data_IF_547106433338
#
_entry.id   IF_547106433338
#
_cell.length_a   1.000
_cell.length_b   1.000
_cell.length_c   1.000
_cell.angle_alpha   90.00
_cell.angle_beta   90.00
_cell.angle_gamma   90.00
#
_symmetry.space_group_name_H-M   'P 1'
#
loop_
_entity.id
_entity.type
_entity.pdbx_description
1 polymer ?
#
# COMPACT_ATOMS: atom_id res chain seq x y z
N UNK A 1 7.51 -8.48 15.01
CA UNK A 1 8.33 -8.34 13.88
C UNK A 1 8.45 -7.04 13.21
N UNK A 2 9.56 -6.49 13.14
CA UNK A 2 9.94 -4.72 13.50
C UNK A 2 10.03 -4.52 11.96
N UNK A 3 9.82 -3.01 11.16
CA UNK A 3 9.67 -2.35 10.07
C UNK A 3 11.18 -2.61 9.79
N UNK A 4 12.16 -2.99 10.59
CA UNK A 4 13.61 -3.65 10.08
C UNK A 4 13.49 -4.95 9.15
N UNK A 5 12.94 -5.76 9.20
CA UNK A 5 12.56 -6.60 8.55
C UNK A 5 12.21 -6.81 7.38
N UNK A 6 11.46 -5.78 7.48
CA UNK A 6 10.31 -5.78 5.63
C UNK A 6 11.14 -4.64 5.21
N UNK A 7 12.51 -3.88 5.37
CA UNK A 7 13.22 -2.96 4.76
C UNK A 7 14.71 -3.91 4.50
N UNK A 8 14.95 -5.08 4.86
CA UNK A 8 15.79 -6.03 4.54
C UNK A 8 15.91 -6.92 3.94
N UNK A 9 14.40 -7.52 4.17
CA UNK A 9 14.32 -8.75 3.09
C UNK A 9 12.57 -8.77 2.81
N UNK A 10 12.23 -7.99 2.48
CA UNK A 10 10.44 -7.69 2.17
C UNK A 10 9.69 -8.81 1.67
N UNK A 11 10.38 -9.80 0.85
CA UNK A 11 9.98 -11.13 0.88
C UNK A 11 9.50 -11.68 1.68
N UNK A 12 10.63 -12.31 2.98
CA UNK A 12 10.24 -12.80 3.78
C UNK A 12 9.46 -12.64 5.13
N UNK A 13 9.64 -11.11 4.83
CA UNK A 13 8.92 -10.28 6.13
C UNK A 13 7.32 -10.33 5.68
N UNK A 14 6.95 -10.07 4.64
CA UNK A 14 5.75 -10.25 4.63
C UNK A 14 5.28 -11.46 3.90
N UNK A 15 6.06 -12.51 3.58
CA UNK A 15 5.36 -13.87 3.61
C UNK A 15 5.10 -14.08 5.59
N UNK A 16 5.98 -13.82 6.24
CA UNK A 16 5.25 -14.16 7.65
C UNK A 16 4.47 -12.52 8.33
N UNK A 17 3.78 -11.38 7.70
CA UNK A 17 3.26 -10.42 8.21
C UNK A 17 2.83 -9.98 7.40
N UNK A 18 1.09 -9.79 7.75
CA UNK A 18 0.57 -8.89 7.04
C UNK A 18 0.39 -7.19 7.47
N UNK A 19 0.76 -6.51 6.26
CA UNK A 19 1.56 -4.91 6.50
C UNK A 19 -0.12 -3.80 6.29
N UNK A 20 -0.70 -2.95 7.30
CA UNK A 20 -2.12 -2.66 7.22
C UNK A 20 -0.88 -0.54 7.24
N UNK A 21 -1.15 -0.73 6.26
CA UNK A 21 -0.51 0.72 5.73
C UNK A 21 -1.64 1.68 5.83
N UNK A 22 -1.00 3.35 5.53
CA UNK A 22 -1.67 4.36 5.60
C UNK A 22 -1.29 5.60 6.41
N UNK A 23 -2.46 6.52 6.55
CA UNK A 23 -1.73 7.95 7.01
C UNK A 23 -2.30 7.95 8.43
N UNK A 24 -0.79 8.37 9.23
CA UNK A 24 -1.51 8.89 10.87
C UNK A 24 -2.57 10.23 10.66
N UNK A 25 -3.46 9.92 11.27
CA UNK A 25 -4.56 10.58 11.47
C UNK A 25 -3.86 12.26 11.59
N UNK A 26 -4.19 12.93 10.97
CA UNK A 26 -4.29 14.34 10.90
C UNK A 26 -3.18 14.86 9.75
N UNK A 27 -2.23 14.01 9.32
CA UNK A 27 -1.09 13.87 8.03
C UNK A 27 -1.50 13.95 6.96
N UNK A 28 -0.92 14.52 5.96
CA UNK A 28 -1.73 14.57 4.24
C UNK A 28 -2.99 14.57 4.08
N UNK A 29 -3.77 15.37 4.60
CA UNK A 29 -4.53 16.11 4.65
C UNK A 29 -5.60 16.91 3.53
N UNK A 30 -5.11 17.19 2.27
CA UNK A 30 -4.90 17.85 1.24
C UNK A 30 -6.45 16.53 0.57
N UNK A 31 -6.85 17.73 -0.29
CA UNK A 31 -7.98 16.82 -0.53
C UNK A 31 -7.85 17.62 -2.29
N UNK A 32 -8.88 16.96 -3.29
CA UNK A 32 -9.14 17.30 -4.71
C UNK A 32 -8.82 15.66 -5.51
N UNK A 33 -8.71 16.10 -6.93
CA UNK A 33 -8.97 15.18 -7.66
C UNK A 33 -7.19 14.84 -7.83
N UNK A 34 -6.34 15.15 -8.01
CA UNK A 34 -5.11 15.07 -8.10
C UNK A 34 -3.92 15.48 -6.56
N UNK A 35 -3.43 14.76 -5.75
CA UNK A 35 -3.10 15.03 -4.46
C UNK A 35 -1.76 14.78 -4.68
N UNK A 36 -1.00 15.51 -4.45
CA UNK A 36 0.68 15.33 -3.69
C UNK A 36 1.14 14.60 -2.60
N UNK A 37 1.29 13.54 -2.15
CA UNK A 37 1.93 12.94 -0.95
C UNK A 37 3.25 13.90 -0.86
N UNK A 38 4.27 12.91 -0.32
CA UNK A 38 5.94 13.39 0.03
C UNK A 38 6.61 12.71 1.43
N UNK A 39 7.25 12.72 1.06
CA UNK A 39 8.25 12.36 2.27
C UNK A 39 7.47 11.99 3.86
N UNK A 40 7.70 11.15 4.37
CA UNK A 40 6.80 10.51 5.49
C UNK A 40 7.98 10.11 6.97
N UNK A 41 7.77 10.05 7.96
CA UNK A 41 7.92 9.03 9.25
C UNK A 41 7.14 7.32 9.18
N UNK A 42 7.38 6.24 9.33
CA UNK A 42 6.96 5.48 9.37
C UNK A 42 6.53 5.02 10.68
N UNK A 43 5.67 5.16 11.25
CA UNK A 43 5.46 4.48 12.81
C UNK A 43 5.07 3.19 12.87
N UNK A 44 5.41 2.42 12.94
CA UNK A 44 5.10 0.98 13.16
C UNK A 44 4.68 0.57 14.58
N UNK A 45 3.64 -0.23 14.61
CA UNK A 45 3.19 -0.87 15.38
C UNK A 45 2.50 -2.30 15.32
N UNK A 46 3.18 -3.14 16.23
CA UNK A 46 2.47 -4.74 16.21
C UNK A 46 1.16 -4.95 16.60
N UNK A 47 0.02 -5.34 16.33
CA UNK A 47 -1.41 -4.88 16.61
C UNK A 47 -1.32 -6.30 17.15
N UNK A 48 -1.41 -7.61 16.54
CA UNK A 48 -0.57 -8.77 17.17
C UNK A 48 0.09 -9.82 16.21
N UNK A 49 0.04 -11.14 16.57
CA UNK A 49 1.01 -12.17 16.44
C UNK A 49 0.81 -12.19 14.74
N UNK A 50 1.69 -11.49 14.05
CA UNK A 50 1.05 -11.79 12.51
C UNK A 50 1.00 -10.29 11.74
N UNK A 51 0.57 -9.85 12.62
CA UNK A 51 -0.14 -7.99 11.78
C UNK A 51 0.57 -6.41 12.73
N UNK A 52 1.25 -5.74 11.55
CA UNK A 52 1.68 -4.81 11.53
C UNK A 52 0.81 -3.71 11.37
N UNK A 53 0.67 -2.49 12.11
CA UNK A 53 0.61 -1.25 11.63
C UNK A 53 1.39 -0.36 10.89
N UNK A 54 1.81 0.07 10.26
CA UNK A 54 2.46 1.45 9.32
C UNK A 54 1.93 2.51 9.08
N UNK A 55 1.99 3.60 10.11
CA UNK A 55 1.42 4.47 9.70
C UNK A 55 2.27 5.49 9.50
N UNK A 56 1.59 6.86 7.94
CA UNK A 56 2.80 7.38 7.77
C UNK A 56 2.43 8.71 8.37
N UNK A 57 3.34 9.01 8.88
CA UNK A 57 3.66 10.60 9.50
C UNK A 57 4.29 11.68 8.43
N UNK A 58 3.32 12.61 8.16
CA UNK A 58 4.13 13.49 6.96
C UNK A 58 4.69 14.27 7.78
N UNK A 59 6.62 14.28 7.39
CA UNK A 59 7.30 15.50 7.95
C UNK A 59 8.37 16.11 6.69
N UNK A 60 8.41 17.21 6.57
CA UNK A 60 9.26 17.63 5.18
C UNK A 60 10.50 17.49 5.23
N UNK A 61 11.17 17.03 6.22
CA UNK A 61 12.90 17.42 6.10
C UNK A 61 13.49 15.41 6.40
N UNK A 62 14.46 15.16 5.41
CA UNK A 62 15.20 13.71 6.00
C UNK A 62 15.07 12.73 6.02
N UNK A 63 13.83 12.37 5.85
CA UNK A 63 12.99 11.24 5.89
C UNK A 63 13.35 10.34 4.05
N UNK A 64 13.67 9.14 4.61
CA UNK A 64 14.12 8.19 3.64
C UNK A 64 12.81 7.28 2.98
N UNK A 65 11.48 7.55 3.41
CA UNK A 65 10.32 7.39 3.24
C UNK A 65 9.51 7.74 2.72
N UNK A 66 8.34 7.34 2.11
CA UNK A 66 7.40 8.31 0.73
C UNK A 66 5.89 8.05 1.50
N UNK A 67 4.92 8.52 1.11
CA UNK A 67 3.23 8.48 1.17
C UNK A 67 3.03 9.16 -0.05
N UNK A 68 2.03 8.11 -0.25
CA UNK A 68 1.06 9.14 -1.60
C UNK A 68 -0.21 8.88 -1.12
N UNK A 69 -1.57 9.69 -1.29
CA UNK A 69 -2.76 9.21 -0.47
C UNK A 69 -3.67 8.34 -1.44
N UNK A 70 -4.47 7.75 -0.81
CA UNK A 70 -5.68 7.11 -1.50
C UNK A 70 -6.70 8.24 -1.44
N UNK A 71 -7.28 8.35 -2.58
CA UNK A 71 -8.33 9.28 -3.03
C UNK A 71 -9.98 8.35 -2.96
N UNK A 72 -10.92 8.46 -2.40
CA UNK A 72 -12.19 7.97 -3.35
C UNK A 72 -12.40 8.17 -4.68
N UNK A 73 -12.56 9.37 -5.09
CA UNK A 73 -12.07 10.13 -6.22
C UNK A 73 -11.14 10.91 -6.93
N UNK A 74 -10.38 10.44 -7.26
CA UNK A 74 -8.82 11.31 -7.94
C UNK A 74 -7.55 10.39 -7.97
N UNK A 75 -6.95 10.88 -7.86
CA UNK A 75 -5.32 10.15 -7.68
C UNK A 75 -4.37 10.80 -6.62
N UNK A 76 -3.89 9.92 -5.93
CA UNK A 76 -2.63 10.62 -5.00
C UNK A 76 -1.33 10.17 -5.22
N UNK A 77 -0.43 10.86 -5.53
CA UNK A 77 0.71 10.64 -5.74
C UNK A 77 1.48 11.19 -4.91
N UNK A 78 3.26 10.61 -5.90
CA UNK A 78 4.18 10.93 -4.78
C UNK A 78 5.47 11.10 -5.84
N UNK A 79 6.38 12.03 -6.35
CA UNK A 79 8.14 11.80 -6.67
C UNK A 79 8.63 11.57 -5.66
N UNK A 80 9.35 10.21 -5.85
CA UNK A 80 10.79 9.38 -5.22
C UNK A 80 11.89 9.80 -5.92
N UNK A 81 13.26 10.56 -5.40
CA UNK A 81 14.40 10.30 -6.26
C UNK A 81 14.86 9.05 -6.13
N UNK A 82 15.18 8.44 -7.67
CA UNK A 82 16.14 7.43 -8.06
C UNK A 82 17.40 7.01 -6.83
N UNK A 83 18.07 8.08 -5.86
CA UNK A 83 19.04 7.84 -5.49
C UNK A 83 18.81 7.17 -3.91
N UNK A 84 17.54 7.40 -3.95
CA UNK A 84 16.95 6.61 -2.42
C UNK A 84 17.73 5.46 -1.84
N UNK A 85 18.14 5.43 -0.80
CA UNK A 85 19.01 4.14 -0.37
C UNK A 85 17.82 3.00 -0.27
N UNK A 86 18.46 1.78 -0.35
CA UNK A 86 17.56 0.06 -0.04
C UNK A 86 17.13 0.57 1.51
N UNK A 87 15.99 -0.30 1.46
CA UNK A 87 14.85 -0.17 2.60
C UNK A 87 14.08 0.65 2.57
N UNK A 88 14.46 1.77 1.50
CA UNK A 88 13.29 3.14 1.46
C UNK A 88 12.00 2.03 1.30
N UNK A 89 10.72 2.70 1.49
CA UNK A 89 9.78 2.16 1.70
C UNK A 89 8.57 3.36 0.99
N UNK A 90 7.87 3.10 -0.02
CA UNK A 90 6.72 3.64 -0.80
C UNK A 90 5.87 3.27 0.09
N UNK A 91 4.91 3.93 0.49
CA UNK A 91 3.34 3.25 0.67
C UNK A 91 2.05 4.01 0.29
N UNK A 92 0.98 3.90 0.49
CA UNK A 92 -0.39 3.80 0.42
C UNK A 92 -1.04 3.52 1.14
N UNK A 93 -2.70 4.12 1.19
CA UNK A 93 -3.79 3.68 2.30
C UNK A 93 -3.90 2.02 1.50
N UNK A 94 -5.04 1.31 1.91
CA UNK A 94 -5.60 0.20 1.82
C UNK A 94 -5.98 -0.02 -0.15
N UNK A 95 -5.94 -1.05 -0.68
CA UNK A 95 -6.18 -1.32 -2.40
C UNK A 95 -7.01 -2.01 -2.74
N UNK A 96 -8.53 -1.75 -2.44
CA UNK A 96 -9.92 -2.57 -3.05
C UNK A 96 -10.35 -1.77 -4.33
N UNK A 97 -10.12 -2.56 -5.26
CA UNK A 97 -10.71 -2.47 -6.87
C UNK A 97 -9.56 -0.69 -7.15
N UNK A 98 -8.60 -0.44 -6.47
CA UNK A 98 -7.71 0.16 -7.05
C UNK A 98 -6.68 -0.20 -7.58
N UNK A 99 -6.10 1.19 -8.44
CA UNK A 99 -4.44 0.36 -9.48
C UNK A 99 -3.60 1.60 -8.69
N UNK A 100 -2.32 1.05 -8.86
CA UNK A 100 -0.76 1.71 -8.44
C UNK A 100 -0.02 2.01 -10.21
N UNK A 101 0.24 2.87 -10.47
CA UNK A 101 1.24 3.28 -11.28
C UNK A 101 2.49 4.19 -10.95
N UNK A 102 3.43 3.65 -11.64
CA UNK A 102 5.18 3.69 -11.31
C UNK A 102 5.77 4.43 -12.69
N UNK A 103 5.93 5.77 -12.97
CA UNK A 103 6.47 6.57 -13.95
C UNK A 103 7.63 6.33 -13.07
N UNK A 104 8.79 6.87 -14.58
CA UNK A 104 9.73 7.21 -14.67
C UNK A 104 10.12 8.33 -15.24
N UNK A 105 10.50 9.28 -14.40
CA UNK A 105 11.11 10.59 -15.46
C UNK A 105 12.74 11.34 -14.77
N UNK A 106 13.24 12.16 -15.19
CA UNK A 106 14.55 12.62 -15.30
C UNK A 106 14.90 12.81 -13.43
N UNK A 107 15.62 12.15 -12.57
CA UNK A 107 15.55 11.60 -11.40
C UNK A 107 14.97 11.28 -10.41
N UNK A 108 13.92 10.67 -10.82
CA UNK A 108 12.79 10.43 -10.28
C UNK A 108 11.76 9.05 -10.73
N UNK A 109 11.16 8.24 -9.55
CA UNK A 109 10.26 7.38 -10.03
C UNK A 109 9.00 8.10 -9.30
N UNK A 110 7.61 8.42 -10.11
CA UNK A 110 6.55 8.61 -9.58
C UNK A 110 5.61 7.89 -9.29
N UNK A 111 5.27 7.53 -7.95
CA UNK A 111 4.09 6.81 -7.48
C UNK A 111 2.58 7.04 -7.49
N UNK A 112 1.78 6.45 -8.70
CA UNK A 112 0.21 6.95 -8.22
C UNK A 112 -0.67 5.74 -8.31
N UNK A 113 -1.68 6.39 -6.70
CA UNK A 113 -2.75 5.63 -6.22
C UNK A 113 -4.19 5.91 -7.28
N UNK A 114 -4.42 5.36 -7.61
CA UNK A 114 -5.66 5.66 -8.99
C UNK A 114 -7.06 5.01 -8.14
N UNK A 115 -7.98 6.00 -7.44
CA UNK A 115 -9.19 5.43 -6.98
C UNK A 115 -9.89 4.85 -8.24
N UNK A 116 -10.48 3.60 -7.68
CA UNK A 116 -11.52 2.63 -8.77
C UNK A 116 -10.35 2.30 -10.03
N UNK A 117 -9.46 2.67 -10.56
CA UNK A 117 -8.90 2.29 -11.31
C UNK A 117 -9.48 3.23 -12.98
N UNK A 118 -10.31 4.51 -12.62
CA UNK A 118 -10.58 5.32 -13.04
C UNK A 118 -10.53 6.97 -13.07
N UNK A 119 -9.37 7.42 -12.88
CA UNK A 119 -8.90 8.57 -12.35
C UNK A 119 -7.60 9.43 -13.27
N UNK A 120 -6.85 7.93 -13.16
CA UNK A 120 -5.89 8.38 -13.99
C UNK A 120 -5.49 8.47 -15.19
N UNK A 121 -5.64 9.46 -16.01
CA UNK A 121 -5.38 9.93 -17.34
C UNK A 121 -3.99 9.70 -17.73
N UNK A 122 -3.60 9.57 -18.86
CA UNK A 122 -2.18 9.63 -19.33
C UNK A 122 -1.39 10.51 -19.16
N UNK A 123 -2.60 11.98 -19.24
CA UNK A 123 -1.83 13.20 -19.60
C UNK A 123 -1.20 13.83 -18.07
N UNK A 124 -1.80 13.07 -16.98
CA UNK A 124 -1.47 13.32 -15.44
C UNK A 124 0.22 12.69 -15.01
N UNK A 125 0.67 11.07 -15.66
CA UNK A 125 1.62 10.82 -15.89
C UNK A 125 2.81 11.25 -16.08
N UNK A 126 3.42 12.10 -15.51
CA UNK A 126 5.15 12.62 -15.64
C UNK A 126 6.10 11.20 -15.98
N UNK A 127 6.70 11.31 -17.21
CA UNK A 127 7.67 10.35 -17.94
C UNK A 127 6.99 9.17 -18.37
N UNK A 128 8.23 8.08 -18.47
CA UNK A 128 7.45 6.42 -19.08
C UNK A 128 7.37 5.82 -17.88
N UNK A 129 5.76 4.90 -18.19
CA UNK A 129 5.39 3.67 -17.04
C UNK A 129 6.52 2.56 -17.04
N UNK A 130 6.60 2.47 -16.05
CA UNK A 130 7.90 1.15 -15.89
C UNK A 130 6.95 -0.01 -14.92
N UNK A 131 6.30 -0.11 -14.41
CA UNK A 131 5.48 -0.69 -13.63
C UNK A 131 3.35 -0.13 -13.33
N UNK A 132 2.46 -0.98 -13.13
CA UNK A 132 1.40 -1.00 -12.73
C UNK A 132 1.19 -2.46 -12.08
N UNK A 133 0.44 -2.13 -11.16
CA UNK A 133 -0.80 -2.88 -10.32
C UNK A 133 -2.00 -2.94 -10.40
N UNK A 134 -2.60 -3.61 -11.03
CA UNK A 134 -3.74 -3.67 -11.23
C UNK A 134 -5.11 -4.80 -9.75
N UNK A 135 -5.99 -4.46 -9.58
CA UNK A 135 -7.42 -5.65 -8.84
C UNK A 135 -6.67 -6.86 -9.07
N UNK A 136 -7.06 -7.44 -10.39
CA UNK A 136 -6.27 -8.71 -10.69
C UNK A 136 -4.99 -9.07 -10.10
N UNK A 137 -3.53 -8.45 -9.80
CA UNK A 137 -2.69 -8.55 -8.98
C UNK A 137 -2.63 -9.25 -7.82
N UNK A 138 -3.18 -8.22 -7.16
CA UNK A 138 -3.23 -8.58 -5.35
C UNK A 138 -4.84 -9.32 -5.28
N UNK A 139 -5.39 -9.66 -6.15
CA UNK A 139 -6.72 -10.52 -5.91
C UNK A 139 -7.05 -11.09 -7.45
N UNK A 140 -6.01 -11.99 -7.94
CA UNK A 140 -6.31 -12.43 -9.33
C UNK A 140 -7.85 -13.73 -9.32
N UNK A 141 -8.19 -13.76 -8.04
CA UNK A 141 -9.68 -14.78 -8.18
C UNK A 141 -10.64 -13.66 -8.00
N UNK A 142 -10.83 -12.93 -6.94
CA UNK A 142 -11.78 -11.79 -6.41
C UNK A 142 -11.73 -12.88 -5.07
N UNK A 143 -10.77 -13.88 -4.21
CA UNK A 143 -11.02 -14.56 -3.44
C UNK A 143 -11.42 -13.32 -1.89
N UNK A 144 -10.33 -12.21 -1.98
CA UNK A 144 -10.67 -11.48 -0.98
C UNK A 144 -12.21 -10.55 -0.70
N UNK A 145 -12.31 -10.29 -2.09
CA UNK A 145 -13.74 -9.72 -1.84
C UNK A 145 -14.81 -11.21 -1.45
N UNK A 146 -14.66 -12.32 -2.31
CA UNK A 146 -15.57 -13.33 -1.87
C UNK A 146 -15.66 -13.70 -0.68
N UNK A 147 -14.42 -13.81 0.21
CA UNK A 147 -14.40 -13.99 1.11
C UNK A 147 -15.03 -13.27 2.28
N UNK A 148 -15.01 -11.77 2.33
CA UNK A 148 -15.36 -10.97 2.85
C UNK A 148 -16.79 -11.01 3.00
N UNK A 149 -17.24 -11.11 1.63
CA UNK A 149 -18.93 -11.39 1.31
C UNK A 149 -19.20 -12.71 2.01
N UNK A 150 -18.96 -14.04 1.95
CA UNK A 150 -19.34 -15.14 2.70
C UNK A 150 -18.75 -14.67 4.62
N UNK A 151 -18.18 -13.94 4.89
CA UNK A 151 -18.19 -14.08 6.32
C UNK A 151 -18.78 -13.25 6.55
N UNK A 152 -19.29 -12.20 6.09
CA UNK A 152 -20.47 -11.35 6.25
C UNK A 152 -21.87 -11.92 6.58
N UNK A 153 -22.17 -12.85 5.66
CA UNK A 153 -23.27 -13.40 5.24
C UNK A 153 -23.54 -14.72 6.35
N UNK A 154 -22.19 -15.07 6.99
CA UNK A 154 -22.06 -15.70 8.19
C UNK A 154 -22.35 -15.52 9.58
N UNK A 155 -22.15 -14.04 9.45
CA UNK A 155 -21.92 -13.00 10.86
C UNK A 155 -23.52 -12.41 11.14
N UNK A 156 -23.83 -13.93 12.01
CA UNK A 156 -25.03 -13.83 12.89
C UNK A 156 -25.68 -12.55 13.83
N UNK A 157 -24.42 -11.86 14.30
CA UNK A 157 -24.43 -10.57 15.03
C UNK A 157 -23.26 -10.08 15.12
N UNK A 158 -22.69 -9.01 14.92
CA UNK A 158 -21.55 -8.12 14.73
C UNK A 158 -21.23 -7.50 15.71
N UNK A 159 -20.42 -7.66 16.74
CA UNK A 159 -20.22 -6.36 17.80
C UNK A 159 -19.40 -5.15 16.78
N UNK A 160 -20.01 -3.76 17.36
CA UNK A 160 -19.25 -2.67 17.01
C UNK A 160 -18.23 -2.66 16.93
N UNK A 161 -17.77 -2.58 16.08
CA UNK A 161 -16.74 -1.94 15.67
C UNK A 161 -15.27 -2.30 14.59
N UNK A 162 -15.48 -3.46 14.13
CA UNK A 162 -14.34 -3.99 13.18
C UNK A 162 -14.37 -5.12 12.35
N UNK A 163 -15.49 -5.21 11.32
CA UNK A 163 -15.76 -5.09 9.87
C UNK A 163 -15.06 -4.87 8.70
N UNK A 164 -14.05 -5.29 8.05
CA UNK A 164 -13.51 -4.80 7.37
C UNK A 164 -12.42 -5.60 6.55
N UNK A 165 -12.30 -5.21 4.77
CA UNK A 165 -11.35 -6.28 4.69
C UNK A 165 -10.00 -5.15 3.56
N UNK A 166 -9.14 -5.58 3.63
CA UNK A 166 -8.10 -4.63 2.58
C UNK A 166 -6.70 -5.15 2.34
N UNK A 167 -6.72 -5.69 0.63
CA UNK A 167 -5.68 -5.59 0.41
C UNK A 167 -4.52 -4.17 0.56
N UNK A 168 -3.35 -4.36 1.08
CA UNK A 168 -1.81 -3.48 0.55
C UNK A 168 -0.99 -3.66 -0.05
N UNK A 169 -0.54 -2.69 -0.54
CA UNK A 169 0.46 -2.76 -1.44
C UNK A 169 1.69 -2.20 -1.24
N UNK A 170 2.91 -2.41 -0.72
CA UNK A 170 3.59 -1.53 -0.22
C UNK A 170 5.29 -1.89 -0.93
N UNK A 171 5.49 -0.92 -1.80
CA UNK A 171 6.92 -0.54 -2.42
C UNK A 171 8.30 -0.41 -1.67
N UNK A 172 9.30 -1.43 -1.51
CA UNK A 172 10.75 -1.66 -0.64
C UNK A 172 11.72 -1.81 -1.77
N UNK A 173 12.36 -0.62 -1.97
CA UNK A 173 13.60 -0.81 -2.15
C UNK A 173 14.98 -1.57 -1.85
N UNK A 174 15.15 -2.85 -2.56
CA UNK A 174 16.35 -3.53 -2.80
C UNK A 174 17.05 -3.90 -3.82
N UNK A 175 18.08 -4.33 -3.84
CA UNK A 175 19.29 -4.53 -4.46
C UNK A 175 19.04 -3.48 -5.66
N UNK A 176 19.07 -2.20 -5.36
CA UNK A 176 19.03 -0.72 -6.32
C UNK A 176 17.22 -0.60 -7.22
N UNK A 177 16.99 -1.45 -7.01
CA UNK A 177 15.51 -1.46 -7.00
C UNK A 177 13.84 -1.82 -6.34
N UNK A 178 13.02 -1.13 -7.15
CA UNK A 178 11.90 -1.22 -5.96
C UNK A 178 11.04 -2.75 -6.40
N UNK A 179 10.67 -3.67 -5.35
CA UNK A 179 9.57 -4.43 -5.69
C UNK A 179 7.94 -3.62 -4.56
N UNK A 180 7.29 -3.93 -5.21
CA UNK A 180 5.91 -4.23 -4.82
C UNK A 180 5.79 -5.38 -4.31
N UNK A 181 5.26 -5.25 -2.84
CA UNK A 181 4.60 -6.66 -2.09
C UNK A 181 3.13 -6.28 -1.90
N UNK A 182 2.33 -7.14 -2.27
CA UNK A 182 0.96 -7.21 -1.40
C UNK A 182 0.91 -7.87 -0.05
N UNK A 183 -0.24 -7.67 0.82
CA UNK A 183 -0.70 -8.09 1.61
C UNK A 183 -1.94 -8.31 1.85
N UNK A 184 -2.88 -9.06 2.63
CA UNK A 184 -4.28 -8.79 2.64
C UNK A 184 -4.36 -9.04 4.08
N UNK A 185 -5.51 -8.33 4.77
CA UNK A 185 -6.18 -8.57 6.01
C UNK A 185 -7.43 -8.64 6.14
N UNK A 186 -8.44 -9.11 6.65
CA UNK A 186 -10.12 -9.39 6.49
C UNK A 186 -9.74 -9.47 8.45
N UNK A 187 -10.86 -8.36 8.78
CA UNK A 187 -11.34 -8.36 10.25
C UNK A 187 -12.79 -9.15 10.19
N UNK A 188 -13.15 -9.81 11.05
CA UNK A 188 -14.17 -10.44 11.79
C UNK A 188 -13.62 -11.14 12.38
N UNK A 189 -14.54 -10.91 13.34
CA UNK A 189 -14.24 -11.70 14.57
C UNK A 189 -12.76 -11.85 15.26
N UNK A 190 -11.52 -10.83 14.57
CA UNK A 190 -10.17 -11.15 14.88
C UNK A 190 -9.59 -11.05 13.70
N UNK A 191 -8.39 -10.48 13.48
CA UNK A 191 -7.88 -10.54 12.09
C UNK A 191 -7.65 -11.89 11.96
N UNK A 192 -7.46 -12.14 10.50
CA UNK A 192 -7.09 -13.37 9.41
C UNK A 192 -6.29 -12.31 8.18
N UNK A 193 -5.67 -13.57 7.76
CA UNK A 193 -4.86 -12.95 6.33
C UNK A 193 -5.86 -13.40 5.21
N UNK A 194 -6.17 -13.04 4.36
CA UNK A 194 -6.44 -13.59 3.10
C UNK A 194 -5.80 -14.20 2.38
N UNK A 195 -6.51 -15.36 2.09
CA UNK A 195 -5.93 -16.76 1.03
C UNK A 195 -5.01 -16.63 0.37
N UNK A 196 -4.83 -15.62 -0.48
CA UNK A 196 -3.21 -15.45 -1.10
C UNK A 196 -2.88 -14.28 -1.22
N UNK A 197 -3.22 -13.65 0.60
CA UNK A 197 -2.15 -12.74 1.08
C UNK A 197 -1.00 -13.06 1.56
N UNK A 198 -0.33 -13.99 1.00
CA UNK A 198 0.78 -14.67 0.95
C UNK A 198 1.58 -13.79 0.23
N UNK A 199 2.42 -13.02 0.82
CA UNK A 199 3.33 -11.68 0.34
C UNK A 199 3.94 -12.09 -0.92
N UNK A 200 2.93 -12.10 -2.11
CA UNK A 200 3.89 -12.29 -3.50
C UNK A 200 4.93 -10.66 -3.71
N UNK A 201 5.57 -10.90 -3.92
CA UNK A 201 6.25 -9.78 -4.86
C UNK A 201 5.85 -9.63 -5.93
N UNK A 202 4.49 -8.53 -6.98
CA UNK A 202 3.86 -8.62 -7.75
C UNK A 202 4.46 -8.11 -8.78
N UNK A 203 6.18 -6.67 -8.98
CA UNK A 203 6.12 -6.72 -9.90
C UNK A 203 7.50 -6.09 -9.46
N UNK A 204 8.67 -6.37 -10.23
CA UNK A 204 10.28 -5.44 -9.88
C UNK A 204 10.29 -4.35 -11.07
N UNK A 205 10.99 -3.09 -10.22
CA UNK A 205 11.64 -2.32 -11.62
C UNK A 205 12.48 -1.19 -10.96
#
# INVERSE_FOLDING_TARGET
MSLNALRSDPRNACERNAYITGPKPGSFRNSGDFVRGGPCFIEASQLEAGFVSLLAVERNYNNKDFFYPWLQRGVGWVPVPKNVPDGTIVMTGGVNGCSIVVSESAGHYNFYHDGDSKHLDRSMIDGKEVARVKPNDYDPLGWGHMQFINALSKARKMDEGAVDYGHFVVAVKKDGKFGFYSTGVMNLNGRSRLPLGVSTCIVTF
#
